data_IF_713445909438
#
_entry.id   IF_713445909438
#
_cell.length_a   1.000
_cell.length_b   1.000
_cell.length_c   1.000
_cell.angle_alpha   90.00
_cell.angle_beta   90.00
_cell.angle_gamma   90.00
#
_symmetry.space_group_name_H-M   'P 1'
#
loop_
_entity.id
_entity.type
_entity.pdbx_description
1 polymer ?
#
# COMPACT_ATOMS: atom_id res chain seq x y z
N UNK A 1 25.43 -1.50 13.26
CA UNK A 1 25.02 -0.79 12.04
C UNK A 1 23.60 -1.56 12.11
N UNK A 2 22.62 -0.19 11.80
CA UNK A 2 21.16 -0.80 11.73
C UNK A 2 20.23 -1.84 11.04
N UNK A 3 19.87 -2.74 12.13
CA UNK A 3 18.80 -3.61 11.55
C UNK A 3 17.18 -2.84 11.51
N UNK A 4 17.40 -1.92 10.77
CA UNK A 4 16.45 -1.65 10.49
C UNK A 4 15.70 -1.79 8.73
N UNK A 5 15.67 -3.13 8.06
CA UNK A 5 15.17 -4.05 7.38
C UNK A 5 14.26 -4.95 7.74
N UNK A 6 12.68 -4.77 8.30
CA UNK A 6 11.92 -5.68 8.55
C UNK A 6 10.89 -5.48 8.29
N UNK A 7 10.30 -3.71 9.07
CA UNK A 7 8.91 -3.49 9.13
C UNK A 7 8.30 -2.63 8.29
N UNK A 8 8.79 -2.31 7.30
CA UNK A 8 8.26 -1.67 6.09
C UNK A 8 7.03 -2.76 5.62
N UNK A 9 5.88 -1.99 5.53
CA UNK A 9 4.86 -3.00 4.68
C UNK A 9 4.81 -3.53 3.55
N UNK A 10 6.07 -2.63 2.97
CA UNK A 10 6.48 -2.55 1.53
C UNK A 10 7.10 -4.04 1.22
N UNK A 11 7.80 -5.07 2.17
CA UNK A 11 8.29 -6.28 1.86
C UNK A 11 7.35 -7.54 2.12
N UNK A 12 6.22 -7.01 3.07
CA UNK A 12 4.75 -7.99 3.06
C UNK A 12 3.39 -7.88 1.99
N UNK A 13 4.11 -6.69 1.70
CA UNK A 13 2.33 -5.89 0.60
C UNK A 13 3.35 -6.63 -0.80
N UNK A 14 2.63 -7.54 -1.92
CA UNK A 14 2.63 -7.81 -2.94
C UNK A 14 1.87 -7.11 -3.76
N UNK A 15 2.36 -6.60 -4.44
CA UNK A 15 1.63 -5.32 -5.83
C UNK A 15 1.59 -6.33 -6.86
N UNK A 16 0.39 -6.14 -7.18
CA UNK A 16 -0.14 -6.43 -8.32
C UNK A 16 -0.62 -5.47 -9.73
N UNK A 17 0.28 -5.34 -10.26
CA UNK A 17 0.11 -4.41 -11.69
C UNK A 17 -1.13 -4.47 -12.57
N UNK A 18 -2.13 -3.33 -12.30
CA UNK A 18 -3.44 -4.37 -13.13
C UNK A 18 -3.14 -3.38 -14.58
N UNK A 19 -3.94 -4.07 -15.92
CA UNK A 19 -3.76 -3.52 -16.95
C UNK A 19 -3.87 -2.58 -17.08
N UNK A 20 -4.76 -1.97 -16.83
CA UNK A 20 -5.50 -0.58 -16.84
C UNK A 20 -4.58 0.67 -15.79
N UNK A 21 -3.36 0.35 -15.50
CA UNK A 21 -2.37 1.11 -14.86
C UNK A 21 -2.49 1.24 -13.56
N UNK A 22 -3.44 0.84 -12.28
CA UNK A 22 -3.96 0.39 -11.55
C UNK A 22 -3.01 -0.50 -10.60
N UNK A 23 -2.74 -0.41 -9.50
CA UNK A 23 -1.84 -0.97 -8.62
C UNK A 23 -2.51 -1.33 -7.30
N UNK A 24 -3.02 -2.82 -7.45
CA UNK A 24 -3.62 -3.26 -6.16
C UNK A 24 -2.68 -4.17 -5.14
N UNK A 25 -2.85 -4.34 -3.92
CA UNK A 25 -1.91 -5.16 -3.06
C UNK A 25 -3.21 -5.51 -1.75
N UNK A 26 -2.83 -6.47 -0.95
CA UNK A 26 -3.71 -6.83 0.19
C UNK A 26 -2.74 -7.63 1.29
N UNK A 27 -2.61 -6.83 2.37
CA UNK A 27 -2.06 -7.64 3.34
C UNK A 27 -2.91 -7.76 4.57
N UNK A 28 -3.21 -9.12 5.41
CA UNK A 28 -3.16 -9.10 6.55
C UNK A 28 -3.56 -7.70 7.47
N UNK A 29 -4.70 -7.60 8.49
CA UNK A 29 -5.15 -6.37 9.60
C UNK A 29 -4.16 -7.39 10.25
N UNK A 30 -3.90 -8.55 10.91
CA UNK A 30 -2.95 -8.91 11.65
C UNK A 30 -1.28 -8.55 11.56
N UNK A 31 -1.15 -8.16 10.33
CA UNK A 31 0.25 -8.30 9.87
C UNK A 31 0.71 -6.66 9.61
N UNK A 32 -0.35 -5.67 9.78
CA UNK A 32 -0.09 -4.15 9.90
C UNK A 32 -1.38 -3.28 10.88
N UNK A 33 -0.57 -2.67 11.38
CA UNK A 33 -1.75 -1.71 11.77
C UNK A 33 -2.46 -0.70 10.75
N UNK A 34 -3.26 -0.26 10.81
CA UNK A 34 -4.35 0.40 10.14
C UNK A 34 -3.77 1.63 10.05
N UNK A 35 -3.10 2.43 11.08
CA UNK A 35 -2.01 3.87 11.09
C UNK A 35 -0.98 3.76 10.38
N UNK A 36 -0.21 2.67 10.78
CA UNK A 36 0.82 2.35 9.88
C UNK A 36 0.88 2.34 8.55
N UNK A 37 -0.38 1.67 7.99
CA UNK A 37 -0.80 1.66 7.00
C UNK A 37 -1.23 2.66 6.14
N UNK A 38 -1.65 3.55 6.82
CA UNK A 38 -2.38 4.89 6.56
C UNK A 38 -1.44 5.66 6.75
N UNK A 39 -0.18 6.03 6.85
CA UNK A 39 0.93 6.62 7.22
C UNK A 39 1.87 6.29 6.03
N UNK A 40 2.07 4.98 6.14
CA UNK A 40 2.98 4.61 4.87
C UNK A 40 2.28 5.30 3.31
N UNK A 41 0.93 5.01 3.35
CA UNK A 41 -0.19 5.35 2.29
C UNK A 41 0.24 6.59 1.87
N UNK A 42 -0.23 7.75 2.54
CA UNK A 42 -0.17 8.95 2.93
C UNK A 42 1.41 10.15 2.79
N UNK A 43 2.10 9.24 2.87
CA UNK A 43 3.99 9.59 2.36
C UNK A 43 4.18 9.26 1.28
N UNK A 44 3.56 7.60 0.37
CA UNK A 44 4.04 7.28 -0.66
C UNK A 44 3.45 7.67 -1.65
N UNK A 45 1.55 7.65 -1.12
CA UNK A 45 0.82 7.62 -2.71
C UNK A 45 0.03 9.00 -2.37
N UNK A 46 0.27 9.70 -1.63
CA UNK A 46 -0.96 11.08 -1.15
C UNK A 46 -2.04 11.39 -1.99
N UNK A 47 -3.37 10.97 -1.84
CA UNK A 47 -4.70 10.99 -2.72
C UNK A 47 -4.85 10.44 -3.94
N UNK A 48 -3.83 8.85 -3.86
CA UNK A 48 -4.18 8.42 -4.85
C UNK A 48 -4.25 7.07 -4.64
N UNK A 49 -4.46 6.68 -3.38
CA UNK A 49 -4.69 5.24 -2.91
C UNK A 49 -6.03 5.26 -2.39
N UNK A 50 -6.97 4.21 -2.07
CA UNK A 50 -8.32 3.38 -1.48
C UNK A 50 -7.79 2.26 -0.65
N UNK A 51 -8.22 1.80 0.45
CA UNK A 51 -8.30 0.94 1.13
C UNK A 51 -9.41 0.63 1.48
N UNK A 52 -9.65 -0.83 1.36
CA UNK A 52 -10.92 -1.87 1.60
C UNK A 52 -10.36 -2.78 2.61
N UNK A 53 -11.33 -2.69 4.02
CA UNK A 53 -10.98 -3.93 4.83
C UNK A 53 -11.84 -4.59 4.61
N UNK A 54 -11.33 -5.91 3.86
CA UNK A 54 -12.28 -6.96 3.71
C UNK A 54 -11.73 -8.14 4.24
N UNK A 55 -13.28 -8.88 5.24
CA UNK A 55 -12.67 -9.75 6.35
C UNK A 55 -11.69 -9.42 7.13
N UNK A 56 -10.16 -10.10 6.98
CA UNK A 56 -9.03 -9.67 7.82
C UNK A 56 -7.95 -9.24 6.97
N UNK A 57 -8.61 -8.61 5.77
CA UNK A 57 -7.30 -7.74 5.41
C UNK A 57 -7.36 -6.70 4.50
N UNK A 58 -6.76 -5.84 4.76
CA UNK A 58 -6.85 -4.64 3.71
C UNK A 58 -6.44 -4.96 2.39
N UNK A 59 -7.23 -4.48 1.52
CA UNK A 59 -7.07 -4.51 -0.30
C UNK A 59 -6.93 -2.49 -0.23
N UNK A 60 -5.31 -2.95 -1.04
CA UNK A 60 -5.25 -1.28 -0.88
C UNK A 60 -5.24 -0.86 -2.55
N UNK A 61 -5.92 -0.39 -3.27
CA UNK A 61 -5.69 0.15 -4.81
C UNK A 61 -5.37 1.59 -4.77
N UNK A 62 -3.97 1.69 -5.49
CA UNK A 62 -3.51 3.01 -5.87
C UNK A 62 -3.92 3.04 -7.84
N UNK A 63 -4.50 4.29 -7.52
CA UNK A 63 -4.91 4.60 -8.63
C UNK A 63 -3.94 5.36 -9.71
N UNK A 64 -3.33 4.76 -10.16
CA UNK A 64 -1.85 5.19 -11.50
C UNK A 64 -2.81 6.32 -12.26
N UNK A 65 -3.76 7.48 -11.31
CA UNK A 65 -3.42 8.84 -12.14
C UNK A 65 -1.68 9.41 -12.59
N UNK A 66 -1.65 9.23 -13.85
CA UNK A 66 -0.54 9.25 -14.39
C UNK A 66 0.12 10.28 -13.46
N UNK A 67 1.24 9.76 -12.97
CA UNK A 67 1.94 10.53 -12.34
C UNK A 67 2.52 11.57 -13.73
N UNK A 68 1.86 13.04 -14.20
CA UNK A 68 2.94 13.36 -14.67
C UNK A 68 3.61 14.02 -14.46
N UNK A 69 5.29 13.34 -14.38
CA UNK A 69 6.55 13.97 -14.37
C UNK A 69 6.10 15.28 -15.58
N UNK A 70 5.64 15.88 -15.20
CA UNK A 70 6.57 17.67 -15.60
C UNK A 70 7.49 17.69 -14.99
#
# INVERSE_FOLDING_TARGET
>A
MSRQSRNTPSSKVQWHNSFDGTQMASISASQVSSSQLKEYLDRNYPGQYSVQLKRDKFKITINGGSTNCM
#
